data_IF_767658286078
#
_entry.id   IF_767658286078
#
_cell.length_a   1.000
_cell.length_b   1.000
_cell.length_c   1.000
_cell.angle_alpha   90.00
_cell.angle_beta   90.00
_cell.angle_gamma   90.00
#
_symmetry.space_group_name_H-M   'P 1'
#
loop_
_entity.id
_entity.type
_entity.pdbx_description
1 polymer ?
#
# COMPACT_ATOMS: atom_id res chain seq x y z
N UNK A 1 -40.82 9.93 25.77
CA UNK A 1 -40.73 10.55 24.49
C UNK A 1 -42.27 11.60 24.71
N UNK A 2 -41.83 13.19 23.98
CA UNK A 2 -42.79 14.18 24.27
C UNK A 2 -43.96 13.66 23.27
N UNK A 3 -44.93 14.11 24.15
CA UNK A 3 -46.26 13.60 22.57
C UNK A 3 -47.33 15.07 23.40
N UNK A 4 -48.03 15.43 22.21
CA UNK A 4 -48.55 15.89 21.59
C UNK A 4 -49.76 16.66 22.44
N UNK A 5 -50.22 16.02 22.70
CA UNK A 5 -51.80 15.71 23.54
C UNK A 5 -51.78 14.84 25.14
N UNK A 6 -50.20 15.66 25.70
CA UNK A 6 -50.37 15.10 26.85
C UNK A 6 -51.17 16.54 27.72
N UNK A 7 -51.73 16.53 28.94
CA UNK A 7 -52.03 17.33 29.69
C UNK A 7 -50.91 18.33 29.98
N UNK A 8 -49.54 17.80 29.86
CA UNK A 8 -48.43 18.26 30.57
C UNK A 8 -47.55 19.45 29.47
N UNK A 9 -47.86 20.77 29.79
CA UNK A 9 -47.47 21.45 28.27
C UNK A 9 -46.44 21.20 27.62
N UNK A 10 -46.45 20.97 26.25
CA UNK A 10 -45.13 20.68 25.58
C UNK A 10 -43.81 21.19 26.31
N UNK A 11 -43.71 22.91 26.45
CA UNK A 11 -41.86 23.00 27.44
C UNK A 11 -42.04 22.33 28.56
N UNK A 12 -43.16 22.24 29.08
CA UNK A 12 -42.50 21.25 30.78
C UNK A 12 -42.13 20.12 30.45
N UNK A 13 -42.47 19.48 29.35
CA UNK A 13 -42.01 17.92 29.24
C UNK A 13 -40.50 18.59 28.86
N UNK A 14 -40.17 19.25 28.16
CA UNK A 14 -39.05 19.38 27.54
C UNK A 14 -38.24 19.65 28.67
N UNK A 15 -38.60 20.37 29.96
CA UNK A 15 -37.84 20.62 30.80
C UNK A 15 -36.94 19.39 31.22
N UNK A 16 -38.54 19.06 31.88
CA UNK A 16 -38.39 17.49 32.38
C UNK A 16 -37.27 16.53 32.41
N UNK A 17 -36.87 16.46 30.06
CA UNK A 17 -36.54 15.50 29.94
C UNK A 17 -35.02 16.29 29.56
N UNK A 18 -34.89 17.29 30.12
CA UNK A 18 -33.23 18.51 29.52
C UNK A 18 -33.11 18.06 28.59
N UNK A 19 -33.97 18.39 27.07
CA UNK A 19 -34.30 18.86 26.13
C UNK A 19 -34.55 19.92 25.42
N UNK A 20 -33.97 21.08 24.63
CA UNK A 20 -34.22 21.96 24.33
C UNK A 20 -35.46 22.12 23.02
N UNK A 21 -36.28 22.95 24.03
CA UNK A 21 -37.56 22.70 22.89
C UNK A 21 -37.28 22.93 21.06
N UNK A 22 -36.13 23.51 20.53
CA UNK A 22 -35.87 24.07 19.61
C UNK A 22 -35.41 22.26 18.41
N UNK A 23 -35.00 21.62 19.39
CA UNK A 23 -34.87 20.01 19.57
C UNK A 23 -35.75 19.63 18.62
N UNK A 24 -37.23 19.34 19.60
CA UNK A 24 -38.04 18.50 18.92
C UNK A 24 -38.83 19.03 17.63
N UNK A 25 -38.49 20.09 17.17
CA UNK A 25 -39.26 20.97 15.75
C UNK A 25 -38.55 20.58 14.87
N UNK A 26 -36.90 20.39 14.93
CA UNK A 26 -36.03 19.75 14.26
C UNK A 26 -36.27 19.38 13.37
N UNK A 27 -36.78 19.60 12.13
CA UNK A 27 -36.64 18.27 11.07
C UNK A 27 -35.71 18.58 10.29
N UNK A 28 -34.77 17.14 9.66
CA UNK A 28 -33.79 17.33 9.46
C UNK A 28 -34.47 17.04 7.51
N UNK A 29 -33.84 18.54 7.15
CA UNK A 29 -34.02 18.73 5.68
C UNK A 29 -33.17 18.04 4.56
N UNK A 30 -32.83 16.70 4.85
CA UNK A 30 -32.07 15.95 3.50
C UNK A 30 -32.71 15.82 2.47
N UNK A 31 -32.08 16.60 1.49
CA UNK A 31 -32.93 16.44 0.31
C UNK A 31 -32.43 15.08 -0.53
N UNK A 32 -33.67 14.51 -1.00
CA UNK A 32 -33.01 12.89 -1.36
C UNK A 32 -31.79 13.21 -2.58
N UNK A 33 -31.30 14.29 -3.01
CA UNK A 33 -30.43 14.47 -4.15
C UNK A 33 -29.42 13.73 -3.15
N UNK A 34 -29.04 14.80 -2.03
CA UNK A 34 -27.60 14.98 -1.10
C UNK A 34 -27.71 13.12 -0.61
N UNK A 35 -29.02 12.46 -0.54
CA UNK A 35 -29.08 11.81 0.67
C UNK A 35 -28.54 9.90 -0.92
N UNK A 36 -28.86 10.14 -1.93
CA UNK A 36 -28.35 9.45 -3.00
C UNK A 36 -27.13 9.87 -3.61
N UNK A 37 -26.48 10.91 -3.36
CA UNK A 37 -25.22 11.67 -3.49
C UNK A 37 -24.22 10.90 -1.76
N UNK A 38 -24.47 10.73 -0.65
CA UNK A 38 -24.19 10.36 0.14
C UNK A 38 -24.27 8.76 0.12
N UNK A 39 -24.87 8.22 -0.50
CA UNK A 39 -24.94 6.62 -0.56
C UNK A 39 -23.95 6.31 -1.79
N UNK A 40 -23.62 7.16 -3.13
CA UNK A 40 -22.90 6.63 -4.12
C UNK A 40 -21.67 6.84 -3.56
N UNK A 41 -21.38 7.85 -2.53
CA UNK A 41 -20.12 7.67 -1.26
C UNK A 41 -19.58 6.77 -1.24
N UNK A 42 -20.65 6.28 -0.32
CA UNK A 42 -20.60 5.22 0.81
C UNK A 42 -20.25 3.70 0.12
N UNK A 43 -20.71 3.75 -1.10
CA UNK A 43 -20.39 2.35 -2.16
C UNK A 43 -19.14 2.73 -2.89
N UNK A 44 -19.10 3.90 -3.00
CA UNK A 44 -17.22 4.30 -3.50
C UNK A 44 -16.35 4.17 -2.81
N UNK A 45 -16.27 4.21 -1.39
CA UNK A 45 -15.42 4.25 -0.15
C UNK A 45 -15.47 2.99 -0.38
N UNK A 46 -16.62 1.64 0.06
CA UNK A 46 -16.54 0.27 0.58
C UNK A 46 -15.28 -0.32 -0.83
N UNK A 47 -16.08 -0.22 -1.81
CA UNK A 47 -15.44 -0.69 -2.80
C UNK A 47 -13.88 -0.60 -3.33
N UNK A 48 -13.25 0.70 -3.14
CA UNK A 48 -12.23 1.69 -2.85
C UNK A 48 -10.99 0.78 -1.60
N UNK A 49 -12.13 0.55 -0.73
CA UNK A 49 -11.59 -0.49 0.24
C UNK A 49 -11.19 -1.58 0.22
N UNK A 50 -12.06 -2.20 -0.42
CA UNK A 50 -11.75 -3.69 -0.28
C UNK A 50 -11.15 -3.97 -1.49
N UNK A 51 -10.93 -2.76 -2.90
CA UNK A 51 -9.59 -3.31 -3.36
C UNK A 51 -8.07 -3.03 -2.53
N UNK A 52 -8.61 -1.91 -1.73
CA UNK A 52 -7.13 -1.25 -1.42
C UNK A 52 -7.22 -0.94 0.11
N UNK A 53 -7.09 -2.16 1.94
CA UNK A 53 -7.65 -1.28 2.96
C UNK A 53 -6.33 -0.65 3.55
N UNK A 54 -5.19 -0.45 2.80
CA UNK A 54 -4.19 0.53 3.09
C UNK A 54 -4.33 1.95 3.60
N UNK A 55 -5.69 2.07 2.44
CA UNK A 55 -6.25 3.72 2.02
C UNK A 55 -6.54 4.39 3.43
N UNK A 56 -5.83 5.29 3.81
CA UNK A 56 -6.46 6.06 4.81
C UNK A 56 -7.21 7.50 4.61
N UNK A 57 -7.62 8.09 5.18
CA UNK A 57 -8.75 9.38 4.66
C UNK A 57 -8.28 9.97 3.29
N UNK A 58 -6.45 10.10 3.61
CA UNK A 58 -6.38 10.87 2.45
C UNK A 58 -6.08 10.68 1.20
N UNK A 59 -5.38 9.17 1.18
CA UNK A 59 -5.40 8.23 -0.12
C UNK A 59 -6.66 7.97 -0.53
N UNK A 60 -7.94 7.66 0.01
CA UNK A 60 -8.96 7.40 -0.24
C UNK A 60 -10.24 8.88 -0.91
N UNK A 61 -9.17 10.02 -0.26
CA UNK A 61 -9.92 10.87 -0.70
C UNK A 61 -9.39 10.96 -2.37
N UNK A 62 -8.30 11.00 -1.90
CA UNK A 62 -7.37 11.04 -3.89
C UNK A 62 -8.20 10.08 -4.51
N UNK A 63 -8.19 8.77 -4.14
CA UNK A 63 -8.33 7.60 -4.99
C UNK A 63 -10.16 7.88 -5.59
N UNK A 64 -10.89 8.57 -4.78
CA UNK A 64 -12.29 9.38 -5.00
C UNK A 64 -12.34 10.22 -6.40
N UNK A 65 -11.56 10.91 -5.76
CA UNK A 65 -11.41 12.72 -7.08
C UNK A 65 -10.80 12.05 -8.55
N UNK A 66 -9.51 11.00 -8.50
CA UNK A 66 -9.06 10.56 -9.45
C UNK A 66 -9.75 9.17 -10.43
N UNK A 67 -10.14 8.69 -9.51
CA UNK A 67 -10.91 6.98 -9.95
C UNK A 67 -12.25 7.20 -10.62
N UNK A 68 -12.71 7.98 -9.68
CA UNK A 68 -14.11 8.23 -9.20
C UNK A 68 -14.85 9.77 -9.47
N UNK A 69 -14.02 9.95 -9.61
CA UNK A 69 -14.18 12.08 -10.80
C UNK A 69 -14.67 12.63 -9.48
N UNK A 70 -14.98 12.04 -8.31
CA UNK A 70 -15.96 12.60 -7.13
C UNK A 70 -14.73 13.42 -6.10
N UNK A 71 -14.68 14.57 -6.04
CA UNK A 71 -14.17 15.80 -5.46
C UNK A 71 -15.19 15.49 -3.90
N UNK A 72 -14.57 15.58 -2.69
CA UNK A 72 -15.16 15.34 -1.28
C UNK A 72 -13.75 16.06 -0.11
N UNK A 73 -14.54 16.84 0.64
CA UNK A 73 -13.73 17.50 1.88
C UNK A 73 -13.64 15.95 2.66
N UNK A 74 -11.37 15.76 3.07
CA UNK A 74 -11.24 14.28 3.75
C UNK A 74 -11.73 14.17 5.29
N UNK A 75 -12.27 15.61 5.49
CA UNK A 75 -13.12 15.21 6.49
C UNK A 75 -14.32 14.35 6.72
N UNK A 76 -15.28 14.33 5.50
CA UNK A 76 -16.18 14.04 5.18
C UNK A 76 -15.96 12.22 4.75
N UNK A 77 -15.16 12.78 3.78
CA UNK A 77 -14.06 10.67 3.91
C UNK A 77 -14.02 10.48 5.10
N UNK A 78 -13.33 10.76 5.83
CA UNK A 78 -13.18 9.89 7.91
C UNK A 78 -14.59 9.81 8.29
N UNK A 79 -15.15 10.48 8.31
CA UNK A 79 -16.89 10.62 9.09
C UNK A 79 -17.47 9.08 8.07
N UNK A 80 -17.49 9.41 6.59
CA UNK A 80 -18.12 7.88 6.37
C UNK A 80 -16.97 6.83 6.49
N UNK A 81 -15.94 7.12 6.51
CA UNK A 81 -15.14 5.56 6.77
C UNK A 81 -15.68 4.96 7.95
N UNK A 82 -15.55 5.81 8.97
CA UNK A 82 -16.37 5.46 10.30
C UNK A 82 -17.63 4.91 10.65
N UNK A 83 -18.59 5.70 9.81
CA UNK A 83 -19.67 4.94 9.45
C UNK A 83 -19.33 3.44 9.17
N UNK A 84 -18.90 3.07 7.81
CA UNK A 84 -18.94 1.92 7.69
C UNK A 84 -18.09 0.77 8.30
N UNK A 85 -17.21 1.26 9.59
CA UNK A 85 -16.68 0.63 10.22
C UNK A 85 -15.21 0.46 9.67
N UNK A 86 -14.44 1.29 8.86
CA UNK A 86 -13.90 0.72 7.69
C UNK A 86 -12.66 1.66 8.92
N UNK A 87 -11.34 0.76 9.09
CA UNK A 87 -9.49 1.29 9.45
C UNK A 87 -9.13 1.28 8.21
N UNK A 88 -7.98 2.07 8.06
CA UNK A 88 -7.00 1.77 7.37
C UNK A 88 -5.81 0.73 8.10
N UNK A 89 -5.34 -0.41 7.03
CA UNK A 89 -4.46 -0.95 7.29
C UNK A 89 -3.29 -0.77 8.26
N UNK A 90 -2.72 -0.39 8.94
CA UNK A 90 -1.24 -0.14 9.31
C UNK A 90 -0.64 -0.77 9.78
N UNK A 91 0.81 -1.51 9.61
CA UNK A 91 1.55 -2.22 10.55
C UNK A 91 2.02 -1.80 11.88
N UNK A 92 2.02 -2.49 13.05
CA UNK A 92 2.59 -2.25 14.31
C UNK A 92 3.84 -1.98 14.22
N UNK A 93 4.65 -0.89 15.31
CA UNK A 93 6.24 -1.25 14.55
C UNK A 93 6.50 -2.51 15.29
N UNK A 94 7.86 -3.06 14.69
CA UNK A 94 8.61 -4.44 15.44
C UNK A 94 9.83 -3.44 15.71
N UNK A 95 11.15 -4.68 16.94
CA UNK A 95 12.43 -4.09 16.43
C UNK A 95 13.10 -5.04 15.29
N UNK A 96 13.82 -4.20 14.88
CA UNK A 96 14.72 -5.45 14.29
C UNK A 96 15.89 -5.72 14.76
N UNK A 97 16.55 -7.28 14.14
CA UNK A 97 17.70 -7.83 14.34
C UNK A 97 18.14 -8.78 13.04
N UNK A 98 19.06 -7.48 12.56
CA UNK A 98 20.06 -7.83 11.60
C UNK A 98 21.55 -7.74 12.02
N UNK A 99 22.21 -8.98 12.09
CA UNK A 99 23.90 -8.61 11.68
C UNK A 99 25.15 -8.66 10.72
N UNK A 100 25.64 -7.98 10.57
CA UNK A 100 26.31 -7.81 9.29
C UNK A 100 27.68 -8.96 9.37
N UNK A 101 27.94 -9.51 7.95
CA UNK A 101 29.24 -10.39 7.81
C UNK A 101 30.65 -9.47 7.70
N UNK A 102 31.53 -10.01 8.08
CA UNK A 102 33.14 -9.22 8.41
C UNK A 102 33.77 -9.51 7.28
N UNK A 103 33.68 -10.17 6.40
CA UNK A 103 34.47 -10.88 5.01
C UNK A 103 34.97 -9.99 3.37
N UNK A 104 34.03 -8.72 3.22
CA UNK A 104 34.06 -8.32 1.83
C UNK A 104 34.34 -6.98 1.88
N UNK A 105 34.62 -6.31 0.59
CA UNK A 105 35.29 -4.94 0.65
C UNK A 105 34.66 -4.15 0.93
N UNK A 106 34.85 -2.65 1.87
CA UNK A 106 33.81 -2.02 2.35
C UNK A 106 34.03 -0.79 1.83
N UNK A 107 33.20 -0.74 1.12
CA UNK A 107 33.35 0.90 0.04
C UNK A 107 32.80 2.24 1.17
N UNK A 108 33.55 3.26 1.09
CA UNK A 108 32.43 4.22 1.62
C UNK A 108 31.34 4.80 1.71
N UNK A 109 31.10 5.74 2.86
CA UNK A 109 29.72 6.24 2.59
C UNK A 109 29.69 7.76 2.39
N UNK A 110 28.83 7.82 0.94
CA UNK A 110 28.99 8.84 0.26
C UNK A 110 28.28 9.89 0.47
N UNK A 111 26.60 9.43 1.26
CA UNK A 111 25.85 10.03 1.52
C UNK A 111 26.10 11.32 2.35
N UNK A 112 26.76 11.06 3.45
CA UNK A 112 26.99 12.15 4.67
C UNK A 112 26.99 13.91 4.27
N UNK A 113 25.60 14.65 4.87
CA UNK A 113 25.49 15.92 4.56
C UNK A 113 25.32 15.76 2.40
N UNK A 114 24.89 15.23 2.03
CA UNK A 114 24.86 15.30 0.48
C UNK A 114 23.07 15.24 0.38
N UNK A 115 22.80 16.89 -0.16
CA UNK A 115 21.78 17.17 -0.50
C UNK A 115 21.16 16.88 -1.75
N UNK A 116 20.07 15.75 -1.93
CA UNK A 116 19.72 15.26 -2.85
C UNK A 116 18.44 15.79 -3.73
N UNK A 117 18.34 16.66 -4.93
CA UNK A 117 17.83 17.83 -5.15
C UNK A 117 17.03 17.15 -6.50
N UNK A 118 17.60 16.05 -7.10
CA UNK A 118 17.16 15.72 -8.24
C UNK A 118 17.06 14.01 -8.78
N UNK A 119 16.56 13.60 -9.72
CA UNK A 119 16.25 12.28 -9.95
C UNK A 119 17.61 12.11 -10.34
N UNK A 120 17.91 10.68 -10.23
CA UNK A 120 19.05 9.80 -10.63
C UNK A 120 20.61 10.48 -9.64
N UNK A 121 20.67 10.82 -9.11
CA UNK A 121 21.57 11.50 -7.92
C UNK A 121 22.34 10.27 -7.10
N UNK A 122 21.04 9.79 -6.62
CA UNK A 122 21.98 8.78 -6.05
C UNK A 122 20.48 7.43 -5.96
N UNK A 123 20.60 5.85 -6.79
CA UNK A 123 20.00 5.24 -6.70
C UNK A 123 20.18 4.49 -5.54
N UNK A 124 19.47 3.34 -5.22
CA UNK A 124 19.67 2.36 -3.90
C UNK A 124 19.06 1.01 -3.98
N UNK A 125 19.53 -0.14 -3.50
CA UNK A 125 19.16 -1.13 -3.89
C UNK A 125 18.89 -1.95 -2.26
N UNK A 126 18.04 -3.09 -2.20
CA UNK A 126 17.88 -3.63 -0.93
C UNK A 126 17.62 -5.10 -1.29
N UNK A 127 17.57 -6.17 -0.06
CA UNK A 127 17.22 -7.22 -0.51
C UNK A 127 15.87 -7.57 0.52
N UNK A 128 14.42 -8.08 0.36
CA UNK A 128 13.72 -8.36 1.49
C UNK A 128 12.92 -10.10 1.39
N UNK A 129 12.45 -10.30 2.58
CA UNK A 129 12.25 -11.54 2.07
C UNK A 129 10.31 -11.11 2.05
N UNK A 130 10.30 -12.36 1.12
CA UNK A 130 8.85 -12.08 1.00
C UNK A 130 8.08 -13.40 1.55
N UNK A 131 7.18 -13.76 2.46
CA UNK A 131 6.16 -15.19 2.92
C UNK A 131 5.54 -15.71 1.80
N UNK A 132 5.62 -16.76 1.60
CA UNK A 132 4.78 -17.33 0.68
C UNK A 132 3.90 -18.25 1.66
N UNK A 133 2.91 -18.93 1.48
CA UNK A 133 2.47 -20.13 2.10
C UNK A 133 2.77 -21.15 2.03
N UNK A 134 4.31 -21.64 1.30
CA UNK A 134 5.25 -22.52 1.75
C UNK A 134 6.45 -21.38 1.49
N UNK A 135 6.90 -21.42 2.53
CA UNK A 135 8.17 -20.83 2.58
C UNK A 135 8.60 -18.99 2.21
N UNK A 136 9.57 -19.09 1.94
CA UNK A 136 9.87 -17.50 0.91
C UNK A 136 10.59 -17.35 -0.24
N UNK A 137 10.38 -16.22 -0.89
CA UNK A 137 11.30 -15.86 -2.06
C UNK A 137 11.99 -14.45 -1.20
N UNK A 138 12.48 -14.00 -2.17
CA UNK A 138 13.65 -12.72 -1.95
C UNK A 138 13.14 -11.99 -3.14
N UNK A 139 13.11 -10.64 -2.79
CA UNK A 139 12.87 -9.66 -3.81
C UNK A 139 13.81 -8.34 -3.44
N UNK A 140 14.54 -8.34 -4.83
CA UNK A 140 15.34 -6.87 -4.83
C UNK A 140 14.27 -5.58 -5.15
N UNK A 141 14.93 -4.92 -5.21
CA UNK A 141 14.46 -3.21 -6.14
C UNK A 141 15.80 -2.34 -6.10
N UNK A 142 15.92 -1.71 -7.13
CA UNK A 142 16.38 -0.76 -7.41
C UNK A 142 15.39 0.66 -6.97
N UNK A 143 15.85 1.29 -6.74
CA UNK A 143 15.03 2.64 -6.97
C UNK A 143 15.49 3.95 -6.53
N UNK A 144 15.09 4.92 -7.00
CA UNK A 144 16.03 6.60 -7.01
C UNK A 144 15.30 6.90 -5.83
N UNK A 145 16.46 7.99 -5.31
CA UNK A 145 16.17 8.49 -3.67
C UNK A 145 15.58 9.45 -4.57
N UNK A 146 15.41 10.19 -4.88
CA UNK A 146 14.78 11.32 -4.30
C UNK A 146 13.13 11.44 -5.00
N UNK A 147 13.06 10.48 -6.20
CA UNK A 147 11.34 10.50 -6.53
C UNK A 147 11.23 9.33 -6.50
N UNK A 148 11.23 8.32 -5.54
CA UNK A 148 11.21 6.78 -4.89
C UNK A 148 10.42 6.07 -6.25
N UNK A 149 10.89 6.04 -7.47
CA UNK A 149 10.40 5.77 -8.61
C UNK A 149 11.72 4.35 -8.57
N UNK A 150 10.79 3.24 -8.75
CA UNK A 150 11.66 1.85 -8.35
C UNK A 150 11.30 1.38 -10.18
N UNK A 151 13.10 1.37 -10.32
CA UNK A 151 13.43 1.51 -11.75
C UNK A 151 13.41 0.10 -12.22
N UNK A 152 13.61 -0.93 -11.35
CA UNK A 152 13.39 -2.40 -11.71
C UNK A 152 13.35 -2.97 -10.39
N UNK A 153 12.82 -4.36 -10.18
CA UNK A 153 12.90 -5.29 -9.53
C UNK A 153 12.76 -7.13 -9.96
N UNK A 154 13.14 -7.44 -9.13
CA UNK A 154 13.40 -8.85 -9.11
C UNK A 154 13.54 -10.01 -8.03
N UNK A 155 12.34 -11.41 -8.42
CA UNK A 155 12.08 -12.06 -7.36
C UNK A 155 13.07 -13.41 -7.42
N UNK A 156 13.76 -14.11 -6.44
CA UNK A 156 14.07 -15.05 -6.68
C UNK A 156 13.55 -16.11 -5.47
N UNK A 157 13.94 -17.57 -5.87
CA UNK A 157 13.70 -18.20 -4.38
C UNK A 157 15.33 -18.96 -4.03
N UNK A 158 16.41 -18.32 -4.99
CA UNK A 158 17.75 -18.26 -3.92
C UNK A 158 18.41 -16.72 -4.01
N UNK A 159 19.08 -16.98 -2.73
CA UNK A 159 19.76 -15.63 -2.09
C UNK A 159 20.91 -15.17 -2.89
N UNK A 160 21.23 -15.55 -4.09
CA UNK A 160 22.66 -15.44 -4.57
C UNK A 160 22.54 -14.07 -5.17
N UNK A 161 23.68 -13.72 -5.67
CA UNK A 161 24.20 -12.45 -6.65
C UNK A 161 23.48 -12.05 -7.15
N UNK A 162 23.03 -12.78 -8.35
CA UNK A 162 22.81 -13.20 -9.69
C UNK A 162 21.65 -12.48 -9.85
N UNK A 163 20.20 -12.41 -8.77
CA UNK A 163 18.78 -11.81 -9.46
C UNK A 163 19.44 -10.34 -9.06
N UNK A 164 20.13 -9.55 -7.95
CA UNK A 164 20.30 -8.23 -8.10
C UNK A 164 21.07 -7.77 -8.59
N UNK A 165 22.14 -8.62 -9.79
CA UNK A 165 22.77 -8.01 -10.86
C UNK A 165 21.48 -7.82 -11.88
N UNK A 166 20.59 -8.82 -12.12
CA UNK A 166 19.95 -8.83 -12.92
C UNK A 166 19.12 -7.49 -12.79
N UNK A 167 18.58 -7.19 -11.71
CA UNK A 167 17.65 -6.08 -11.33
C UNK A 167 18.66 -4.60 -11.61
N UNK A 168 19.83 -4.47 -11.30
CA UNK A 168 20.71 -3.38 -12.05
C UNK A 168 20.68 -3.56 -13.26
N UNK A 169 21.20 -4.44 -13.77
CA UNK A 169 21.05 -4.34 -15.21
C UNK A 169 19.79 -4.19 -15.73
N UNK A 170 19.23 -4.18 -15.29
CA UNK A 170 17.45 -4.07 -15.95
C UNK A 170 17.16 -2.48 -15.52
N UNK A 171 17.49 -2.00 -14.57
CA UNK A 171 17.10 -0.61 -14.11
C UNK A 171 18.88 0.24 -14.97
N UNK A 172 19.57 -0.15 -15.33
CA UNK A 172 20.59 0.21 -16.19
C UNK A 172 20.15 0.15 -17.75
N UNK A 173 19.52 -0.38 -18.36
CA UNK A 173 18.91 -0.60 -19.30
C UNK A 173 17.97 0.45 -20.09
N UNK A 174 17.20 1.34 -19.02
CA UNK A 174 16.64 2.19 -19.12
C UNK A 174 17.30 3.40 -19.58
N UNK A 175 18.84 2.96 -19.88
CA UNK A 175 20.15 4.57 -20.07
C UNK A 175 19.86 5.48 -19.43
N UNK A 176 19.13 5.52 -18.32
CA UNK A 176 19.65 6.57 -17.28
C UNK A 176 20.72 5.60 -16.21
N UNK A 177 21.50 6.87 -15.60
CA UNK A 177 22.53 6.23 -14.76
C UNK A 177 21.98 7.19 -13.11
N UNK A 178 22.74 6.40 -12.14
CA UNK A 178 22.68 7.92 -11.12
C UNK A 178 24.51 7.84 -10.42
N UNK A 179 24.40 9.35 -10.29
CA UNK A 179 26.00 9.22 -9.73
C UNK A 179 26.66 8.51 -8.82
N UNK A 180 25.52 7.95 -7.75
CA UNK A 180 26.01 7.34 -6.59
C UNK A 180 24.95 6.05 -6.73
N UNK A 181 25.63 4.92 -6.56
CA UNK A 181 24.34 3.64 -5.66
C UNK A 181 25.11 3.40 -4.63
N UNK A 182 23.91 3.42 -4.22
CA UNK A 182 24.23 3.27 -2.66
C UNK A 182 23.67 1.75 -1.87
N UNK A 183 24.08 0.96 -1.22
CA UNK A 183 23.42 -0.48 -1.07
C UNK A 183 24.20 -0.29 0.33
N UNK A 184 23.35 -1.48 1.09
CA UNK A 184 24.06 -2.18 2.40
C UNK A 184 24.99 -3.07 2.40
N UNK A 185 26.22 -3.75 3.10
CA UNK A 185 27.18 -4.42 3.30
C UNK A 185 26.89 -6.25 3.06
N UNK A 186 25.46 -6.39 2.42
CA UNK A 186 25.30 -7.39 2.10
C UNK A 186 26.28 -8.00 1.19
N UNK A 187 26.26 -9.28 1.09
CA UNK A 187 27.30 -10.25 0.32
C UNK A 187 26.45 -10.32 -1.16
N UNK A 188 25.38 -9.98 -1.41
CA UNK A 188 25.08 -9.83 -2.71
C UNK A 188 25.65 -8.62 -3.72
N UNK A 189 25.62 -7.79 -2.83
CA UNK A 189 26.14 -6.35 -3.55
C UNK A 189 27.36 -6.18 -3.03
N UNK A 190 28.29 -7.03 -1.91
CA UNK A 190 29.31 -6.81 -2.23
C UNK A 190 30.22 -7.77 -3.12
N UNK A 191 29.45 -8.26 -3.97
CA UNK A 191 30.24 -9.39 -4.97
C UNK A 191 30.67 -8.42 -5.95
N UNK A 192 31.91 -9.04 -6.54
CA UNK A 192 32.52 -8.55 -8.05
C UNK A 192 31.89 -8.69 -8.83
N UNK A 193 30.53 -9.47 -9.42
CA UNK A 193 30.21 -9.38 -10.10
C UNK A 193 28.49 -8.12 -10.24
N UNK A 194 28.53 -8.08 -8.64
CA UNK A 194 27.83 -6.70 -8.66
C UNK A 194 28.05 -5.41 -8.76
N UNK A 195 29.45 -5.48 -7.82
CA UNK A 195 30.23 -4.41 -8.13
C UNK A 195 31.25 -4.11 -9.52
N UNK A 196 31.31 -4.96 -10.12
CA UNK A 196 31.82 -4.47 -11.64
C UNK A 196 31.09 -4.22 -12.37
N UNK A 197 29.44 -4.22 -12.84
CA UNK A 197 28.67 -3.75 -13.09
C UNK A 197 28.99 -2.33 -13.13
N UNK A 198 28.46 -1.81 -11.80
CA UNK A 198 28.39 -0.21 -11.37
C UNK A 198 30.10 0.40 -11.69
N UNK A 199 31.02 -0.45 -11.40
CA UNK A 199 32.18 0.35 -12.22
C UNK A 199 32.03 0.22 -13.58
N UNK A 200 31.86 -0.34 -14.24
CA UNK A 200 31.95 -0.53 -15.68
C UNK A 200 31.06 0.13 -16.52
N UNK A 201 29.88 0.76 -15.60
CA UNK A 201 29.29 2.01 -15.69
C UNK A 201 29.69 3.53 -15.55
N UNK A 202 30.69 3.23 -14.61
CA UNK A 202 31.07 4.64 -14.00
C UNK A 202 30.30 5.20 -12.60
N UNK A 203 29.79 4.34 -11.78
CA UNK A 203 28.64 4.56 -11.08
C UNK A 203 29.79 4.71 -9.98
N UNK A 204 30.09 5.54 -8.86
CA UNK A 204 30.10 5.69 -7.48
C UNK A 204 29.28 4.62 -6.89
N UNK A 205 30.19 4.02 -5.84
CA UNK A 205 29.51 2.96 -5.04
C UNK A 205 29.47 3.69 -3.64
N UNK A 206 28.66 3.39 -2.83
CA UNK A 206 28.18 4.03 -1.38
C UNK A 206 27.76 2.75 -0.50
N UNK A 207 28.54 2.34 0.36
CA UNK A 207 27.97 1.63 1.52
C UNK A 207 27.69 2.07 2.89
N UNK A 208 26.31 1.49 3.45
CA UNK A 208 26.21 2.09 4.62
C UNK A 208 27.23 1.92 5.83
N UNK A 209 27.04 2.66 6.78
CA UNK A 209 28.09 1.89 7.75
C UNK A 209 27.55 1.27 8.59
N UNK A 210 27.97 0.43 9.18
CA UNK A 210 27.44 -0.83 10.39
C UNK A 210 27.28 0.08 11.22
N UNK A 211 25.70 -0.48 11.56
CA UNK A 211 24.94 0.25 12.90
C UNK A 211 24.17 1.78 12.55
N UNK A 212 24.22 2.39 11.42
CA UNK A 212 22.92 3.30 11.10
C UNK A 212 21.80 2.59 9.76
N UNK A 213 21.01 2.54 10.75
CA UNK A 213 19.64 2.50 10.59
C UNK A 213 18.82 3.54 9.17
N UNK A 214 19.56 4.69 9.61
CA UNK A 214 19.06 5.75 8.94
C UNK A 214 19.76 5.97 7.15
N UNK A 215 20.05 4.76 6.83
CA UNK A 215 21.22 5.64 6.07
C UNK A 215 20.49 4.62 4.41
N UNK A 216 20.36 3.71 4.98
CA UNK A 216 18.78 3.00 3.64
C UNK A 216 17.24 3.09 4.01
N UNK A 217 16.58 3.99 5.03
CA UNK A 217 15.50 4.39 5.09
C UNK A 217 14.45 4.25 4.17
N UNK A 218 15.22 4.74 2.94
CA UNK A 218 14.09 5.04 1.33
C UNK A 218 13.76 3.46 1.14
N UNK A 219 14.31 3.10 1.08
CA UNK A 219 14.24 1.55 0.56
C UNK A 219 13.82 0.38 1.57
N UNK A 220 14.08 0.40 3.05
CA UNK A 220 13.49 -0.04 3.88
C UNK A 220 11.61 0.62 3.94
N UNK A 221 11.44 2.06 3.75
CA UNK A 221 9.86 2.21 3.78
C UNK A 221 9.38 2.01 2.40
N UNK A 222 9.97 1.32 1.16
CA UNK A 222 9.39 0.28 0.30
C UNK A 222 9.14 -0.70 0.79
N UNK A 223 9.98 -1.75 1.22
CA UNK A 223 9.25 -2.87 1.71
C UNK A 223 8.39 -2.75 3.09
N UNK A 224 8.04 -2.00 3.91
CA UNK A 224 7.18 -1.64 4.71
C UNK A 224 6.23 -1.58 3.62
N UNK A 225 6.30 -0.75 3.02
CA UNK A 225 4.84 -0.66 2.03
C UNK A 225 4.06 -1.18 0.87
N UNK A 226 5.27 -2.48 0.36
CA UNK A 226 5.08 -3.29 -0.57
C UNK A 226 4.21 -4.42 0.31
N UNK A 227 5.38 -4.89 1.93
CA UNK A 227 4.40 -6.00 2.50
C UNK A 227 3.06 -5.77 3.35
N UNK A 228 2.78 -4.17 3.40
CA UNK A 228 1.45 -3.96 3.90
C UNK A 228 0.33 -3.80 3.09
N UNK A 229 0.79 -3.12 2.28
CA UNK A 229 -0.09 -2.74 1.36
C UNK A 229 -0.43 -3.70 -0.38
N UNK A 230 0.52 -5.03 0.16
CA UNK A 230 0.38 -6.41 -1.28
C UNK A 230 0.55 -7.70 -0.29
N UNK A 231 1.90 -7.67 -0.09
CA UNK A 231 1.74 -8.99 0.23
C UNK A 231 1.41 -9.80 1.31
N UNK A 232 0.83 -9.19 2.56
CA UNK A 232 0.29 -9.29 3.58
C UNK A 232 -1.31 -9.42 3.34
N UNK A 233 -1.81 -8.66 2.13
CA UNK A 233 -3.18 -8.92 1.75
C UNK A 233 -3.67 -9.79 0.69
N UNK A 234 -2.32 -10.37 0.48
CA UNK A 234 -3.01 -11.27 -0.99
C UNK A 234 -2.37 -12.72 -0.25
N UNK A 235 -1.64 -12.87 0.67
CA UNK A 235 -1.14 -14.32 0.98
C UNK A 235 -1.04 -15.46 -0.32
N UNK A 236 0.39 -14.99 -0.91
CA UNK A 236 1.10 -15.74 -1.82
C UNK A 236 1.20 -17.30 -2.25
N UNK A 237 0.59 -17.74 -2.73
CA UNK A 237 0.93 -19.31 -2.59
C UNK A 237 2.01 -19.64 -3.30
N UNK A 238 2.66 -19.86 -4.38
CA UNK A 238 3.73 -19.56 -5.13
C UNK A 238 4.46 -18.22 -5.28
N UNK A 239 5.80 -18.36 -5.78
CA UNK A 239 6.59 -17.42 -6.71
C UNK A 239 6.32 -16.88 -7.95
N UNK A 240 5.13 -17.76 -8.46
CA UNK A 240 4.48 -17.25 -9.95
C UNK A 240 3.27 -15.82 -9.49
N UNK A 241 2.58 -15.85 -8.76
CA UNK A 241 1.83 -15.47 -8.38
C UNK A 241 1.97 -14.28 -7.47
N UNK A 242 3.10 -14.54 -6.64
CA UNK A 242 4.01 -13.37 -5.95
C UNK A 242 4.47 -12.24 -6.97
N UNK A 243 5.12 -12.91 -8.63
CA UNK A 243 5.76 -12.24 -9.65
C UNK A 243 4.15 -11.24 -9.83
N UNK A 244 3.33 -11.95 -10.39
CA UNK A 244 1.98 -11.82 -11.17
C UNK A 244 1.51 -10.47 -10.46
N UNK A 245 1.43 -10.38 -9.03
CA UNK A 245 0.84 -9.38 -7.73
C UNK A 245 1.77 -8.60 -7.65
N UNK A 246 3.21 -8.47 -7.70
CA UNK A 246 4.06 -7.32 -7.20
C UNK A 246 4.36 -6.85 -8.41
N UNK A 247 4.18 -7.42 -9.73
CA UNK A 247 4.24 -6.76 -11.19
C UNK A 247 3.04 -5.62 -11.17
N UNK A 248 2.02 -6.09 -10.49
CA UNK A 248 1.17 -4.85 -10.51
C UNK A 248 0.96 -4.25 -9.55
N UNK A 249 1.22 -4.07 -8.19
CA UNK A 249 1.76 -3.55 -7.16
C UNK A 249 2.74 -2.64 -7.37
N UNK A 250 3.85 -2.81 -8.20
CA UNK A 250 4.57 -1.45 -8.43
C UNK A 250 4.42 -0.89 -9.94
N UNK A 251 3.49 -1.19 -10.88
CA UNK A 251 3.32 -0.18 -11.57
C UNK A 251 2.19 0.73 -11.03
N UNK A 252 1.22 0.16 -9.84
CA UNK A 252 0.42 0.60 -9.01
C UNK A 252 1.57 2.08 -8.04
N UNK A 253 2.53 1.72 -7.43
CA UNK A 253 3.10 2.17 -6.56
C UNK A 253 3.50 3.83 -7.21
N UNK A 254 4.47 3.10 -8.31
CA UNK A 254 4.86 4.32 -9.38
C UNK A 254 4.18 5.13 -9.75
N UNK A 255 2.49 4.83 -10.57
CA UNK A 255 2.15 5.22 -11.32
C UNK A 255 0.59 5.98 -10.77
N UNK A 256 0.45 5.47 -9.85
CA UNK A 256 -1.12 5.53 -9.29
C UNK A 256 -0.99 6.45 -7.75
N UNK A 257 -0.23 5.56 -7.04
CA UNK A 257 0.05 5.56 -5.48
C UNK A 257 0.53 7.30 -4.88
N UNK A 258 0.20 7.93 -4.43
CA UNK A 258 1.32 9.34 -4.26
C UNK A 258 1.27 9.28 -2.76
N UNK A 259 2.52 9.82 -2.63
CA UNK A 259 3.34 10.14 -1.99
C UNK A 259 3.42 11.68 -1.02
N UNK A 260 2.44 11.28 -0.02
CA UNK A 260 2.92 12.77 0.82
C UNK A 260 4.37 13.26 1.04
N UNK A 261 5.45 12.69 0.89
CA UNK A 261 6.74 12.78 0.97
C UNK A 261 6.74 13.57 -0.36
N UNK A 262 6.33 13.44 -1.04
CA UNK A 262 6.51 14.34 -2.96
C UNK A 262 5.77 15.30 -3.33
N UNK A 263 5.06 15.51 -2.13
CA UNK A 263 3.71 16.37 -2.50
C UNK A 263 2.66 16.19 -3.02
N UNK A 264 2.10 15.09 -2.98
CA UNK A 264 1.40 14.08 -2.97
C UNK A 264 0.92 13.89 -4.59
N UNK A 265 2.49 14.03 -5.35
CA UNK A 265 2.70 13.15 -6.46
C UNK A 265 3.17 12.01 -6.67
N UNK A 266 3.01 11.04 -7.61
CA UNK A 266 3.44 9.98 -7.58
C UNK A 266 4.78 9.63 -8.13
N UNK A 267 5.68 8.62 -7.85
CA UNK A 267 7.10 8.75 -8.29
C UNK A 267 7.39 8.67 -9.94
N UNK A 268 6.58 8.18 -10.56
CA UNK A 268 6.73 8.52 -11.93
C UNK A 268 6.83 9.72 -12.46
N UNK A 269 5.68 10.65 -11.80
CA UNK A 269 5.34 11.91 -12.38
C UNK A 269 6.93 13.11 -11.68
N UNK A 270 7.33 12.55 -10.56
CA UNK A 270 8.32 12.87 -10.07
C UNK A 270 9.65 12.84 -11.13
N UNK A 271 10.00 11.55 -10.72
CA UNK A 271 10.83 10.72 -12.12
C UNK A 271 11.11 11.27 -13.40
N UNK A 272 9.87 11.71 -14.16
CA UNK A 272 9.75 11.79 -15.59
C UNK A 272 9.26 10.49 -16.36
N UNK A 273 9.03 9.42 -15.58
CA UNK A 273 8.39 8.19 -16.20
C UNK A 273 7.10 8.00 -16.66
N UNK A 274 7.15 7.12 -17.87
CA UNK A 274 5.96 7.51 -18.35
C UNK A 274 5.67 5.42 -18.44
N UNK A 275 4.38 5.20 -18.34
CA UNK A 275 4.05 3.85 -18.24
C UNK A 275 4.47 2.53 -19.20
N UNK A 276 5.54 1.76 -19.00
CA UNK A 276 5.41 0.96 -20.19
C UNK A 276 4.31 0.61 -21.05
N UNK A 277 4.04 -0.10 -22.36
CA UNK A 277 3.54 -1.20 -22.72
C UNK A 277 2.67 -1.76 -21.83
N UNK A 278 3.40 -2.52 -21.15
CA UNK A 278 3.19 -3.67 -20.25
C UNK A 278 2.35 -3.04 -19.02
N UNK A 279 3.24 -2.19 -18.19
CA UNK A 279 2.47 -1.25 -17.06
C UNK A 279 0.62 -0.63 -17.28
N UNK A 280 0.91 0.17 -18.73
CA UNK A 280 -0.18 0.69 -19.11
C UNK A 280 -1.50 -0.66 -19.25
N UNK A 281 -1.46 -1.90 -19.59
CA UNK A 281 -2.31 -3.11 -19.50
C UNK A 281 -2.56 -3.29 -18.14
N UNK A 282 -1.42 -3.63 -17.39
CA UNK A 282 -1.59 -3.78 -15.82
C UNK A 282 -2.84 -2.60 -15.09
N UNK A 283 -2.93 -1.53 -15.64
CA UNK A 283 -3.25 -0.11 -15.07
C UNK A 283 -4.63 0.13 -15.78
N UNK A 284 -4.95 -0.04 -16.60
CA UNK A 284 -6.30 -0.52 -17.31
C UNK A 284 -7.01 -1.59 -16.70
N UNK A 285 -6.64 -2.65 -16.57
CA UNK A 285 -7.73 -3.35 -16.47
C UNK A 285 -8.39 -2.96 -14.58
N UNK A 286 -9.45 -2.67 -14.78
CA UNK A 286 -10.28 -2.00 -13.46
C UNK A 286 -10.23 -3.04 -12.35
N UNK A 287 -9.37 -2.79 -11.28
CA UNK A 287 -9.51 -3.08 -10.09
C UNK A 287 -11.16 -2.85 -9.45
N UNK A 288 -12.17 -1.97 -10.68
CA UNK A 288 -12.62 -1.29 -10.26
C UNK A 288 -13.73 -1.42 -10.91
N UNK A 289 -15.60 -1.26 -10.65
CA UNK A 289 -16.33 -1.17 -11.16
C UNK A 289 -16.00 0.09 -12.13
N UNK A 290 -16.98 0.51 -13.42
CA UNK A 290 -16.96 1.65 -15.00
C UNK A 290 -17.50 2.78 -13.69
N UNK A 291 -16.58 3.87 -14.31
CA UNK A 291 -16.62 5.42 -13.75
C UNK A 291 -18.41 5.46 -13.63
N UNK A 292 -18.45 5.66 -12.41
CA UNK A 292 -19.60 6.48 -12.14
C UNK A 292 -20.17 7.85 -12.70
N UNK A 293 -20.61 7.65 -13.80
CA UNK A 293 -20.92 8.85 -14.46
C UNK A 293 -21.80 9.68 -13.47
N UNK A 294 -21.02 10.87 -13.55
CA UNK A 294 -22.04 11.96 -12.71
C UNK A 294 -22.66 12.73 -13.94
N UNK A 295 -23.94 12.17 -13.08
CA UNK A 295 -24.91 12.78 -14.68
C UNK A 295 -24.87 14.62 -14.15
N UNK A 296 -24.29 15.66 -14.78
CA UNK A 296 -24.35 16.56 -14.94
C UNK A 296 -24.82 17.51 -16.68
N UNK A 297 -25.97 16.74 -16.93
CA UNK A 297 -26.39 17.10 -18.17
C UNK A 297 -28.28 16.65 -18.66
N UNK A 298 -28.79 17.81 -18.79
CA UNK A 298 -30.02 17.72 -19.31
C UNK A 298 -30.21 17.26 -20.45
N UNK A 299 -30.52 16.12 -20.96
CA UNK A 299 -31.50 15.51 -22.19
C UNK A 299 -32.32 14.76 -21.66
N UNK A 300 -33.84 15.03 -22.56
CA UNK A 300 -34.92 14.00 -22.21
C UNK A 300 -34.82 12.70 -23.25
N UNK A 301 -35.45 12.04 -22.96
CA UNK A 301 -36.40 10.83 -23.44
C UNK A 301 -35.53 9.63 -24.16
N UNK A 302 -36.30 8.63 -23.23
CA UNK A 302 -35.90 7.17 -23.54
C UNK A 302 -35.95 6.35 -22.30
N UNK A 303 -37.38 6.19 -21.75
CA UNK A 303 -38.14 4.72 -20.73
C UNK A 303 -37.36 3.82 -21.61
N UNK A 304 -36.74 2.55 -20.70
CA UNK A 304 -36.90 1.46 -20.99
C UNK A 304 -36.41 0.33 -19.50
N UNK A 305 -37.81 0.19 -18.91
CA UNK A 305 -38.17 -0.46 -17.65
C UNK A 305 -36.99 -1.38 -17.82
N UNK A 306 -35.76 -1.66 -16.70
CA UNK A 306 -35.13 -3.02 -16.76
C UNK A 306 -35.77 -3.52 -15.48
N UNK A 307 -36.06 -4.63 -15.50
CA UNK A 307 -36.88 -5.72 -14.26
C UNK A 307 -36.01 -5.98 -13.34
N UNK A 308 -36.35 -6.34 -12.10
CA UNK A 308 -35.57 -6.65 -10.82
C UNK A 308 -34.86 -8.10 -10.97
N UNK A 309 -33.85 -8.40 -10.59
CA UNK A 309 -33.34 -9.86 -10.51
C UNK A 309 -33.18 -10.00 -9.24
N UNK A 310 -34.53 -11.13 -9.19
CA UNK A 310 -34.84 -11.57 -8.01
C UNK A 310 -33.07 -12.40 -7.31
N UNK A 311 -32.89 -11.97 -6.27
CA UNK A 311 -31.96 -12.58 -5.09
C UNK A 311 -32.57 -13.84 -4.86
N UNK A 312 -32.31 -14.91 -5.34
CA UNK A 312 -32.64 -16.21 -4.63
C UNK A 312 -31.93 -16.42 -3.46
N UNK A 313 -32.79 -16.65 -2.41
CA UNK A 313 -31.96 -16.93 -1.21
C UNK A 313 -31.47 -18.63 -1.46
N UNK A 314 -30.34 -18.92 -0.67
CA UNK A 314 -29.86 -20.54 -0.52
C UNK A 314 -30.83 -21.07 0.71
N UNK A 315 -31.27 -21.88 0.26
CA UNK A 315 -31.61 -22.82 1.19
C UNK A 315 -30.92 -23.62 2.20
N UNK A 316 -31.26 -23.51 3.55
CA UNK A 316 -31.12 -24.27 4.35
C UNK A 316 -31.02 -25.39 4.19
N UNK A 317 -29.53 -26.45 4.28
CA UNK A 317 -29.17 -28.16 4.96
C UNK A 317 -27.86 -28.20 5.45
N UNK A 318 -28.73 -28.64 6.70
CA UNK A 318 -28.28 -29.64 8.15
C UNK A 318 -26.45 -28.70 8.17
N UNK A 319 -26.68 -28.83 9.55
CA UNK A 319 -25.30 -28.75 10.44
C UNK A 319 -24.38 -29.47 10.49
N UNK A 320 -22.71 -29.68 10.50
CA UNK A 320 -21.94 -30.48 10.34
C UNK A 320 -21.34 -30.19 11.19
N UNK A 321 -21.02 -30.04 12.42
CA UNK A 321 -19.82 -29.76 13.51
C UNK A 321 -18.38 -29.86 13.54
N UNK A 322 -18.20 -29.57 12.64
CA UNK A 322 -16.95 -29.63 12.98
C UNK A 322 -15.67 -28.62 13.99
N UNK A 323 -14.93 -30.30 15.17
CA UNK A 323 -13.84 -29.61 15.85
C UNK A 323 -13.28 -28.67 16.01
N UNK A 324 -12.43 -27.51 16.58
CA UNK A 324 -11.80 -26.35 16.71
C UNK A 324 -10.75 -27.13 16.58
N UNK A 325 -9.38 -27.69 16.15
CA UNK A 325 -8.26 -27.89 16.72
C UNK A 325 -7.79 -26.95 17.42
N UNK A 326 -7.48 -26.65 18.44
CA UNK A 326 -6.75 -26.23 19.24
C UNK A 326 -5.23 -26.16 18.73
N UNK A 327 -3.95 -25.05 18.41
CA UNK A 327 -2.95 -24.92 17.86
C UNK A 327 -2.12 -25.21 19.27
N UNK A 328 -1.32 -25.92 19.12
CA UNK A 328 -0.22 -25.75 20.29
C UNK A 328 0.68 -24.78 20.78
N UNK A 329 0.41 -24.11 21.95
CA UNK A 329 1.49 -22.97 21.52
C UNK A 329 3.29 -23.25 21.13
N UNK A 330 3.86 -22.34 20.38
CA UNK A 330 4.93 -22.67 20.29
C UNK A 330 6.27 -22.63 21.33
N UNK A 331 7.02 -24.12 21.38
CA UNK A 331 7.88 -24.12 22.48
C UNK A 331 9.33 -23.45 20.82
N UNK A 332 9.68 -22.60 21.43
CA UNK A 332 11.18 -21.87 21.63
C UNK A 332 12.45 -22.76 21.32
N UNK A 333 13.56 -23.07 20.86
CA UNK A 333 14.16 -23.85 21.06
C UNK A 333 15.04 -23.72 22.39
N UNK A 334 15.53 -24.89 22.61
CA UNK A 334 16.26 -24.95 24.09
C UNK A 334 18.02 -24.55 23.92
N UNK A 335 17.98 -23.91 24.55
CA UNK A 335 19.63 -23.36 25.27
C UNK A 335 20.37 -24.70 25.01
N UNK A 336 21.36 -25.47 24.45
CA UNK A 336 22.33 -26.07 24.75
C UNK A 336 22.88 -25.43 25.29
N UNK A 337 23.58 -26.11 26.49
CA UNK A 337 24.90 -25.89 27.74
C UNK A 337 25.77 -26.34 27.29
N UNK A 338 27.01 -25.34 27.16
CA UNK A 338 28.17 -25.51 27.55
C UNK A 338 28.60 -26.55 28.01
N UNK A 339 29.08 -27.98 27.72
CA UNK A 339 30.17 -28.92 28.80
C UNK A 339 31.33 -28.12 28.16
N UNK A 340 32.04 -27.34 29.41
CA UNK A 340 33.32 -27.61 29.44
C UNK A 340 34.52 -29.02 29.88
N UNK A 341 35.24 -28.99 29.16
CA UNK A 341 36.07 -30.24 29.84
C UNK A 341 37.55 -29.66 29.08
N UNK A 342 38.25 -29.34 30.04
CA UNK A 342 39.69 -29.88 29.96
C UNK A 342 40.72 -28.66 29.41
#
# INVERSE_FOLDING_TARGET
MVASGSEIPVTRQCDLLGLPRSSLYYRSHRDAAAEAFEQRLLNAIDALYTARPHLGRVGMTDALAEECGIEVNPKRVRRLMKTLGLEAVYPRPRRNTSQPSAEHPKYPYLLRNLEITAPDQVWCADVTYIRLYRGFAYLVAVMDWYSRYVLSWELSNTLDARFCVAALEAALATGRRPAIFNTDQGSQFTSEAFTGVLSAAGIAISMDGVGRAFDNIMVERLWRTVKYEDVYLRDYQTPGEARLGLDRYFAYYDHLRRHSSLGRRTPASVYGAQPSAWEQKLLARPAWPERIETGGGRSAAGSAAVAPVALRAPSATAAGTLPLRTVPPYSGPESVQRMGTG
#
